data_IF_786245262598
#
_entry.id   IF_786245262598
#
_cell.length_a   1.000
_cell.length_b   1.000
_cell.length_c   1.000
_cell.angle_alpha   90.00
_cell.angle_beta   90.00
_cell.angle_gamma   90.00
#
_symmetry.space_group_name_H-M   'P 1'
#
loop_
_entity.id
_entity.type
_entity.pdbx_description
1 polymer ?
#
# COMPACT_ATOMS: atom_id res chain seq x y z
N UNK A 1 -35.27 12.12 2.34
CA UNK A 1 -34.54 11.43 2.91
C UNK A 1 -33.08 11.64 2.70
N UNK A 2 -31.94 11.53 3.59
CA UNK A 2 -30.87 12.40 3.21
C UNK A 2 -30.07 11.60 2.06
N UNK A 3 -30.76 10.30 1.75
CA UNK A 3 -30.35 9.61 0.00
C UNK A 3 -30.63 10.45 -0.80
N UNK A 4 -32.05 11.11 -0.78
CA UNK A 4 -32.27 12.12 -2.25
C UNK A 4 -31.49 13.38 -1.87
N UNK A 5 -31.30 14.14 -1.01
CA UNK A 5 -30.46 15.07 -0.82
C UNK A 5 -28.58 15.31 -1.45
N UNK A 6 -27.94 13.90 -1.26
CA UNK A 6 -26.94 13.34 -1.78
C UNK A 6 -26.82 13.43 -3.02
N UNK A 7 -27.86 12.68 -3.53
CA UNK A 7 -28.27 12.33 -5.37
C UNK A 7 -28.29 13.40 -5.81
N UNK A 8 -29.37 14.35 -5.20
CA UNK A 8 -29.65 15.85 -6.31
C UNK A 8 -27.99 17.04 -6.11
N UNK A 9 -27.48 16.64 -5.08
CA UNK A 9 -25.81 17.68 -5.10
C UNK A 9 -25.27 16.58 -5.88
N UNK A 10 -25.19 15.74 -6.56
CA UNK A 10 -24.14 15.19 -7.37
C UNK A 10 -24.75 14.60 -8.97
N UNK A 11 -25.89 15.59 -9.14
CA UNK A 11 -26.80 15.91 -10.60
C UNK A 11 -27.07 14.05 -11.49
N UNK A 12 -27.62 13.61 -10.56
CA UNK A 12 -28.26 12.00 -10.93
C UNK A 12 -29.71 12.74 -10.90
N UNK A 13 -30.45 12.27 -12.07
CA UNK A 13 -31.76 11.89 -12.08
C UNK A 13 -32.53 10.94 -11.51
N UNK A 14 -34.02 10.75 -11.34
CA UNK A 14 -34.66 9.60 -10.82
C UNK A 14 -34.17 8.58 -11.55
N UNK A 15 -33.98 8.59 -12.64
CA UNK A 15 -33.57 7.02 -13.90
C UNK A 15 -31.91 6.85 -13.64
N UNK A 16 -31.70 7.71 -12.87
CA UNK A 16 -30.21 6.61 -12.52
C UNK A 16 -29.74 5.68 -11.87
N UNK A 17 -29.74 4.46 -12.57
CA UNK A 17 -29.07 3.31 -12.03
C UNK A 17 -28.07 2.84 -11.48
N UNK A 18 -27.96 3.29 -9.57
CA UNK A 18 -27.08 3.00 -9.04
C UNK A 18 -26.75 1.49 -8.59
N UNK A 19 -25.61 0.98 -10.04
CA UNK A 19 -24.83 -0.14 -9.62
C UNK A 19 -23.81 -0.42 -8.58
N UNK A 20 -24.58 -0.69 -7.48
CA UNK A 20 -23.46 -1.32 -6.52
C UNK A 20 -22.77 -2.41 -6.84
N UNK A 21 -21.83 -2.74 -7.94
CA UNK A 21 -21.07 -3.81 -8.28
C UNK A 21 -20.39 -3.92 -6.67
N UNK A 22 -20.65 -5.23 -6.07
CA UNK A 22 -19.77 -5.17 -4.79
C UNK A 22 -18.63 -4.71 -5.20
N UNK A 23 -17.88 -3.91 -4.56
CA UNK A 23 -16.56 -4.02 -4.86
C UNK A 23 -15.80 -5.01 -4.37
N UNK A 24 -14.78 -5.19 -5.58
CA UNK A 24 -13.80 -6.85 -5.79
C UNK A 24 -13.24 -6.74 -4.07
N UNK A 25 -12.74 -5.70 -3.98
CA UNK A 25 -11.70 -5.43 -2.67
C UNK A 25 -11.94 -4.92 -1.47
N UNK A 26 -12.29 -4.67 -0.34
CA UNK A 26 -12.40 -4.25 0.69
C UNK A 26 -12.35 -2.43 0.97
N UNK A 27 -11.04 -2.02 -0.05
CA UNK A 27 -10.93 -0.72 -0.45
C UNK A 27 -10.65 -0.48 -1.52
N UNK A 28 -10.48 0.75 -1.67
CA UNK A 28 -10.02 1.55 -3.31
C UNK A 28 -8.39 0.57 -3.53
N UNK A 29 -7.84 0.66 -2.07
CA UNK A 29 -6.13 0.23 -2.16
C UNK A 29 -5.96 -1.08 -3.02
N UNK A 30 -6.91 -2.15 -2.84
CA UNK A 30 -6.80 -3.43 -3.11
C UNK A 30 -6.51 -3.30 -5.14
N UNK A 31 -6.91 -2.50 -5.62
CA UNK A 31 -6.80 -2.52 -7.04
C UNK A 31 -5.29 -2.14 -7.18
N UNK A 32 -4.54 -1.43 -6.55
CA UNK A 32 -2.67 -0.62 -6.51
C UNK A 32 -2.35 -1.94 -6.52
N UNK A 33 -2.51 -2.76 -5.21
CA UNK A 33 -1.65 -4.35 -5.25
C UNK A 33 -1.92 -5.30 -5.99
N UNK A 34 -3.33 -5.38 -6.83
CA UNK A 34 -3.72 -6.83 -7.96
C UNK A 34 -3.18 -6.04 -8.97
N UNK A 35 -2.97 -4.87 -9.27
CA UNK A 35 -1.93 -4.37 -10.79
C UNK A 35 -0.61 -4.60 -11.15
N UNK A 36 0.02 -4.20 -9.47
CA UNK A 36 1.52 -5.17 -9.37
C UNK A 36 1.81 -6.32 -9.35
N UNK A 37 0.41 -7.42 -8.89
CA UNK A 37 0.71 -8.70 -9.09
C UNK A 37 0.42 -9.12 -9.93
N UNK A 38 -0.15 -8.93 -11.11
CA UNK A 38 -0.45 -8.58 -12.57
C UNK A 38 0.94 -8.29 -13.43
N UNK A 39 1.10 -6.93 -13.03
CA UNK A 39 2.16 -6.81 -14.12
C UNK A 39 3.81 -6.98 -13.38
N UNK A 40 4.06 -7.19 -12.52
CA UNK A 40 5.20 -8.08 -11.94
C UNK A 40 5.09 -9.51 -11.95
N UNK A 41 3.78 -10.35 -12.07
CA UNK A 41 3.87 -11.61 -12.61
C UNK A 41 4.04 -12.73 -11.15
N UNK A 42 3.56 -11.90 -10.34
CA UNK A 42 3.84 -12.43 -8.69
C UNK A 42 2.78 -13.41 -8.33
N UNK A 43 3.60 -14.48 -7.72
CA UNK A 43 2.89 -15.60 -6.72
C UNK A 43 2.70 -15.33 -5.77
N UNK A 44 1.42 -15.27 -4.97
CA UNK A 44 1.17 -15.13 -3.22
C UNK A 44 0.91 -16.17 -2.75
N UNK A 45 0.85 -17.33 -3.80
CA UNK A 45 0.31 -18.89 -3.33
C UNK A 45 0.83 -19.16 -2.34
N UNK A 46 0.42 -19.57 -1.01
CA UNK A 46 1.26 -19.94 0.16
C UNK A 46 2.27 -19.33 0.80
N UNK A 47 2.12 -17.76 0.02
CA UNK A 47 2.99 -16.62 0.91
C UNK A 47 2.56 -16.38 2.32
N UNK A 48 3.73 -16.25 3.27
CA UNK A 48 3.61 -15.24 4.22
C UNK A 48 3.65 -13.96 4.28
N UNK A 49 2.84 -13.23 4.13
CA UNK A 49 2.86 -11.51 4.07
C UNK A 49 3.20 -10.67 5.33
N UNK A 50 3.55 -9.75 5.09
CA UNK A 50 3.45 -8.63 6.21
C UNK A 50 3.25 -7.31 5.51
N UNK A 51 1.98 -7.06 5.51
CA UNK A 51 0.90 -5.95 5.24
C UNK A 51 1.94 -4.74 6.43
N UNK A 52 2.44 -3.96 5.67
CA UNK A 52 3.06 -2.84 6.28
C UNK A 52 2.22 -1.14 5.90
N UNK A 53 1.15 -1.01 7.16
CA UNK A 53 0.13 0.15 6.75
C UNK A 53 -1.13 -0.49 6.27
N UNK A 54 -1.67 -1.48 6.83
CA UNK A 54 -2.42 -2.11 6.63
C UNK A 54 -4.15 -1.42 6.13
N UNK A 55 -4.13 -0.39 7.00
CA UNK A 55 -5.54 0.48 7.07
C UNK A 55 -6.61 -0.29 7.27
N UNK A 56 -7.30 -0.15 6.43
CA UNK A 56 -8.17 -0.65 6.25
C UNK A 56 -8.59 -1.86 5.87
N UNK A 57 -7.19 -2.76 4.82
CA UNK A 57 -6.94 -4.04 4.66
C UNK A 57 -7.14 -4.12 3.40
N UNK A 58 -6.89 -3.27 2.43
CA UNK A 58 -6.77 -3.13 0.93
C UNK A 58 -5.74 -3.88 0.35
N UNK A 59 -4.97 -3.86 1.14
CA UNK A 59 -3.87 -4.79 0.90
C UNK A 59 -3.61 -6.30 0.98
N UNK A 60 -4.03 -6.05 2.24
CA UNK A 60 -4.22 -7.50 3.15
C UNK A 60 -5.42 -8.43 2.17
N UNK A 61 -6.63 -7.67 2.17
CA UNK A 61 -7.41 -8.76 1.11
C UNK A 61 -7.08 -8.91 -0.25
N UNK A 62 -6.48 -8.18 -0.73
CA UNK A 62 -5.53 -9.05 -2.30
C UNK A 62 -4.61 -9.96 -2.01
N UNK A 63 -4.06 -9.88 -1.03
CA UNK A 63 -3.02 -11.02 -0.32
C UNK A 63 -3.88 -12.38 -0.37
N UNK A 64 -4.73 -12.36 0.74
CA UNK A 64 -6.11 -12.91 0.97
C UNK A 64 -6.60 -14.03 -0.37
N UNK A 65 -6.69 -12.92 -1.63
CA UNK A 65 -7.61 -13.65 -2.77
C UNK A 65 -6.66 -13.89 -3.59
N UNK A 66 -5.56 -14.09 -3.36
CA UNK A 66 -4.23 -14.67 -4.20
C UNK A 66 -3.47 -15.76 -3.71
N UNK A 67 -4.04 -16.01 -2.40
CA UNK A 67 -3.75 -17.51 -2.04
C UNK A 67 -2.39 -17.28 -0.71
N UNK A 68 -2.10 -16.36 -0.38
CA UNK A 68 -1.44 -15.79 0.84
C UNK A 68 -1.82 -16.86 2.16
N UNK A 69 -1.25 -17.76 2.68
CA UNK A 69 -0.99 -18.58 3.81
C UNK A 69 -1.84 -17.91 4.89
N UNK A 70 -0.77 -17.02 5.51
CA UNK A 70 -1.50 -15.84 6.08
C UNK A 70 -0.59 -14.37 5.96
N UNK A 71 -1.18 -13.38 7.06
CA UNK A 71 -0.85 -11.85 6.38
C UNK A 71 -0.99 -11.46 7.83
N UNK A 72 0.26 -11.04 8.47
CA UNK A 72 0.34 -10.32 9.29
C UNK A 72 0.24 -8.95 9.08
N UNK A 73 -1.15 -7.91 9.40
CA UNK A 73 -1.32 -6.62 9.39
C UNK A 73 -0.90 -5.70 10.29
N UNK A 74 -0.06 -4.87 9.62
CA UNK A 74 0.48 -3.72 11.04
C UNK A 74 0.33 -2.69 10.34
N UNK A 75 -0.43 -2.00 11.45
CA UNK A 75 -0.57 -0.37 11.45
C UNK A 75 -0.75 0.49 12.63
N UNK A 76 -0.35 1.25 12.37
CA UNK A 76 -0.33 2.40 13.45
C UNK A 76 -1.49 2.98 14.19
N UNK A 77 -2.37 2.93 13.51
CA UNK A 77 -4.01 3.04 13.59
C UNK A 77 -4.89 1.93 14.82
N UNK A 78 -6.03 2.60 14.78
CA UNK A 78 -6.68 1.48 15.65
C UNK A 78 -8.20 1.15 14.80
N UNK A 79 -8.67 -0.16 15.70
CA UNK A 79 -10.10 -0.27 14.81
C UNK A 79 -10.42 0.12 13.02
N UNK A 80 -9.12 0.12 11.97
CA UNK A 80 -9.43 0.82 10.90
C UNK A 80 -9.68 -0.89 10.05
N UNK A 81 -8.62 -1.44 10.71
CA UNK A 81 -9.08 -3.13 9.44
C UNK A 81 -10.65 -4.00 9.28
N UNK A 82 -10.91 -3.91 8.38
CA UNK A 82 -12.33 -4.56 8.19
C UNK A 82 -12.44 -5.38 8.48
N UNK A 83 -13.67 -5.47 9.24
CA UNK A 83 -14.00 -6.73 10.14
C UNK A 83 -14.26 -8.39 9.66
N UNK A 84 -14.35 -8.37 8.46
CA UNK A 84 -14.12 -9.43 7.57
C UNK A 84 -13.00 -9.79 7.15
N UNK A 85 -12.13 -8.80 7.25
CA UNK A 85 -10.63 -9.39 6.91
C UNK A 85 -9.98 -9.62 8.38
N UNK A 86 -10.18 -8.85 9.52
CA UNK A 86 -9.64 -8.83 10.52
C UNK A 86 -10.51 -10.45 11.20
N UNK A 87 -11.82 -11.14 11.28
CA UNK A 87 -11.99 -11.77 11.39
C UNK A 87 -11.47 -13.42 10.64
N UNK A 88 -10.83 -13.15 9.43
CA UNK A 88 -10.21 -14.13 9.13
C UNK A 88 -9.00 -14.66 9.47
N UNK A 89 -8.75 -16.12 9.67
CA UNK A 89 -8.28 -17.14 10.41
C UNK A 89 -6.39 -16.61 9.80
N UNK A 90 -6.46 -16.83 8.69
CA UNK A 90 -5.07 -16.29 8.44
C UNK A 90 -4.88 -14.79 9.06
N UNK A 91 -5.06 -14.16 8.94
CA UNK A 91 -5.00 -12.47 9.42
C UNK A 91 -4.29 -12.68 10.84
N UNK A 92 -3.07 -11.54 11.27
CA UNK A 92 -2.72 -11.47 12.86
C UNK A 92 -2.79 -10.05 12.61
N UNK A 93 -3.73 -9.42 13.40
CA UNK A 93 -3.99 -8.21 13.37
C UNK A 93 -3.05 -7.54 14.30
N UNK A 94 -1.97 -6.79 13.83
CA UNK A 94 -0.96 -5.94 14.92
C UNK A 94 -1.21 -3.89 14.50
N UNK A 95 -2.70 -3.86 15.16
CA UNK A 95 -2.59 -2.31 15.20
C UNK A 95 -1.94 -1.87 16.36
N UNK A 96 -2.17 -0.16 16.72
CA UNK A 96 -1.47 -0.04 17.21
C UNK A 96 0.29 0.10 17.32
N UNK A 97 0.53 -0.53 16.42
CA UNK A 97 1.76 -0.93 15.73
C UNK A 97 2.91 -0.46 14.99
N UNK A 98 3.73 0.21 15.35
CA UNK A 98 4.91 0.63 14.11
C UNK A 98 5.92 -0.39 13.97
N UNK A 99 6.23 -0.44 12.47
CA UNK A 99 6.81 -1.37 11.60
C UNK A 99 8.47 -1.59 12.02
N UNK A 100 8.84 -0.05 12.17
CA UNK A 100 9.98 0.33 12.55
C UNK A 100 10.49 0.06 13.93
N UNK A 101 9.82 -0.30 14.82
CA UNK A 101 9.92 -0.56 16.54
C UNK A 101 9.51 -1.87 16.40
N UNK A 102 9.13 -2.72 15.15
CA UNK A 102 8.88 -4.49 15.80
C UNK A 102 9.86 -5.04 15.89
N UNK A 103 9.94 -5.86 16.89
CA UNK A 103 11.04 -7.18 16.63
C UNK A 103 11.07 -8.22 15.15
N UNK A 104 11.73 -8.30 15.00
CA UNK A 104 11.87 -9.29 13.86
C UNK A 104 10.84 -11.04 14.22
N UNK A 105 10.69 -11.40 15.74
CA UNK A 105 10.32 -12.72 16.47
C UNK A 105 8.77 -12.43 16.07
N UNK A 106 8.33 -11.22 15.82
CA UNK A 106 6.65 -10.62 15.97
C UNK A 106 6.27 -11.30 14.32
N UNK A 107 6.95 -12.05 13.62
CA UNK A 107 6.92 -12.10 11.89
C UNK A 107 8.10 -12.78 11.49
N UNK A 108 8.40 -13.68 11.84
CA UNK A 108 9.75 -14.59 11.86
C UNK A 108 9.58 -15.49 10.55
N UNK A 109 8.47 -16.13 10.16
CA UNK A 109 8.03 -17.26 8.97
C UNK A 109 7.68 -16.06 7.71
N UNK A 110 8.15 -14.51 8.11
CA UNK A 110 7.52 -13.61 6.63
C UNK A 110 8.51 -14.19 5.52
N UNK A 111 7.47 -14.33 4.21
CA UNK A 111 8.49 -14.39 3.00
C UNK A 111 8.21 -13.59 2.35
N UNK A 112 7.37 -12.47 1.98
CA UNK A 112 6.86 -11.37 1.13
C UNK A 112 6.38 -10.11 2.11
N UNK A 113 6.23 -8.89 1.58
CA UNK A 113 6.11 -7.60 2.13
C UNK A 113 5.64 -6.74 0.96
N UNK A 114 4.45 -6.27 1.69
CA UNK A 114 3.54 -5.48 0.88
C UNK A 114 4.06 -4.14 1.73
N UNK A 115 4.11 -3.08 0.82
CA UNK A 115 3.87 -1.30 2.15
C UNK A 115 2.98 -0.69 1.45
N UNK A 116 2.14 -0.08 2.08
CA UNK A 116 1.29 0.84 1.73
C UNK A 116 0.87 2.20 2.52
N UNK A 117 2.21 2.76 2.75
CA UNK A 117 2.13 3.73 4.11
C UNK A 117 1.72 5.17 3.86
N UNK A 118 1.24 6.04 4.80
CA UNK A 118 1.08 7.34 4.33
C UNK A 118 1.85 8.20 5.56
N UNK A 119 2.18 9.77 5.35
CA UNK A 119 3.27 10.44 6.65
C UNK A 119 3.98 10.37 6.97
N UNK A 120 4.80 9.39 5.95
CA UNK A 120 5.98 8.64 6.76
C UNK A 120 6.56 8.40 4.81
N UNK A 121 8.18 8.74 4.63
CA UNK A 121 8.83 8.80 3.45
C UNK A 121 9.03 7.07 3.67
N UNK A 122 9.03 6.38 1.91
CA UNK A 122 9.62 4.54 1.92
C UNK A 122 11.19 4.47 2.49
N UNK A 123 11.75 5.65 1.63
CA UNK A 123 13.22 5.28 2.42
C UNK A 123 13.39 4.77 3.50
N UNK A 124 12.30 5.47 5.02
CA UNK A 124 13.22 4.93 5.92
C UNK A 124 12.61 3.33 6.51
N UNK A 125 12.34 2.34 5.41
CA UNK A 125 12.32 1.21 5.98
C UNK A 125 12.83 0.52 5.11
N UNK A 126 13.99 1.09 4.24
CA UNK A 126 15.00 0.04 3.67
C UNK A 126 15.99 -0.34 4.50
N UNK A 127 16.32 0.17 5.40
CA UNK A 127 18.12 -0.34 6.38
C UNK A 127 16.46 -1.33 7.32
N UNK A 128 16.02 -1.16 7.58
CA UNK A 128 14.83 -2.40 8.63
C UNK A 128 14.89 -3.14 7.80
N UNK A 129 14.01 -3.20 6.75
CA UNK A 129 13.73 -4.43 5.72
C UNK A 129 15.10 -4.88 5.80
N UNK A 130 16.20 -4.33 5.43
CA UNK A 130 17.48 -4.64 4.53
C UNK A 130 18.00 -5.85 6.13
N UNK A 131 17.71 -4.97 7.51
CA UNK A 131 18.52 -5.80 8.53
C UNK A 131 17.08 -7.42 8.92
N UNK A 132 15.73 -6.70 8.82
CA UNK A 132 14.72 -7.88 8.85
C UNK A 132 14.91 -9.18 7.97
N UNK A 133 15.84 -8.94 7.14
CA UNK A 133 15.49 -10.32 5.89
C UNK A 133 16.96 -10.41 5.59
N UNK A 134 17.46 -11.64 5.19
CA UNK A 134 18.55 -12.10 4.41
C UNK A 134 17.99 -12.19 2.85
N UNK A 135 17.20 -12.65 2.36
CA UNK A 135 16.22 -12.97 1.37
C UNK A 135 15.06 -12.46 1.42
N UNK A 136 14.06 -11.30 0.63
CA UNK A 136 13.11 -11.41 0.74
C UNK A 136 12.11 -10.38 -0.28
N UNK A 137 11.02 -10.51 -1.13
CA UNK A 137 10.66 -10.21 -2.00
C UNK A 137 9.42 -9.28 -1.99
N UNK A 138 9.25 -7.50 -2.18
CA UNK A 138 8.56 -6.33 -1.81
C UNK A 138 7.96 -6.37 -2.57
N UNK A 139 6.38 -5.74 -2.67
CA UNK A 139 6.36 -4.77 -3.51
C UNK A 139 5.61 -3.22 -2.43
N UNK A 140 6.16 -2.19 -2.96
CA UNK A 140 5.80 -1.00 -1.96
C UNK A 140 5.34 0.17 -3.19
N UNK A 141 4.41 1.15 -2.20
CA UNK A 141 3.84 2.52 -3.10
C UNK A 141 4.64 3.11 -2.42
N UNK A 142 4.49 3.80 -3.57
CA UNK A 142 5.90 4.94 -3.64
C UNK A 142 4.46 6.17 -3.96
N UNK A 143 4.47 6.89 -2.34
CA UNK A 143 3.65 8.24 -2.87
C UNK A 143 4.08 9.26 -2.57
N UNK A 144 4.43 10.43 -3.81
CA UNK A 144 5.31 11.37 -4.02
C UNK A 144 4.47 12.65 -2.85
N UNK A 145 3.79 12.74 -2.68
CA UNK A 145 3.44 13.51 -1.19
C UNK A 145 4.19 13.46 -0.35
N UNK A 146 4.58 12.07 0.39
CA UNK A 146 5.43 11.79 1.46
C UNK A 146 6.68 11.79 1.20
N UNK A 147 7.31 11.87 -0.17
CA UNK A 147 8.68 11.82 -0.83
C UNK A 147 8.94 13.04 -0.92
N UNK A 148 8.45 13.92 -1.26
CA UNK A 148 8.87 15.44 -2.09
C UNK A 148 9.65 16.41 -1.11
N UNK A 149 9.42 16.06 0.15
CA UNK A 149 10.32 16.97 1.42
C UNK A 149 9.11 17.95 1.96
N UNK A 150 8.85 18.28 2.93
CA UNK A 150 8.15 19.53 3.68
C UNK A 150 8.30 20.39 3.35
N UNK A 151 9.03 21.27 2.31
CA UNK A 151 8.90 22.55 2.05
C UNK A 151 7.93 22.39 0.68
N UNK A 152 8.44 21.63 -0.30
CA UNK A 152 7.98 21.31 -1.54
C UNK A 152 6.36 20.80 -1.28
N UNK A 153 5.67 19.86 -0.64
CA UNK A 153 4.87 19.45 0.07
C UNK A 153 3.87 20.99 0.31
N UNK A 154 4.48 21.85 1.56
CA UNK A 154 3.94 23.00 1.69
C UNK A 154 3.50 24.28 0.39
N UNK A 155 4.31 24.14 -0.33
CA UNK A 155 4.40 25.12 -1.35
C UNK A 155 3.14 24.62 -2.60
N UNK A 156 3.00 23.25 -2.34
CA UNK A 156 2.43 22.42 -3.64
C UNK A 156 1.04 21.97 -3.22
N UNK A 157 0.29 22.07 -1.91
CA UNK A 157 -0.86 21.65 -0.83
C UNK A 157 -0.80 20.57 -0.88
N UNK A 158 0.39 19.28 -1.06
CA UNK A 158 0.84 18.39 -1.09
C UNK A 158 0.11 17.62 -2.58
N UNK A 159 -0.10 18.54 -3.38
CA UNK A 159 -0.28 17.57 -4.51
C UNK A 159 0.97 18.11 -5.64
N UNK A 160 1.87 16.93 -6.13
CA UNK A 160 2.69 16.57 -6.64
C UNK A 160 2.36 16.55 -8.25
N UNK A 161 2.70 17.23 -9.07
CA UNK A 161 2.06 17.11 -10.75
C UNK A 161 3.76 17.10 -11.68
N UNK A 162 4.98 17.78 -11.25
CA UNK A 162 5.72 18.13 -11.61
C UNK A 162 6.37 16.49 -12.16
N UNK A 163 6.12 16.38 -13.24
CA UNK A 163 7.02 14.77 -13.80
C UNK A 163 8.88 15.01 -13.72
N UNK A 164 9.34 16.21 -13.59
CA UNK A 164 10.85 16.08 -12.71
C UNK A 164 10.85 15.79 -11.29
N UNK A 165 9.97 15.94 -10.70
CA UNK A 165 9.66 15.82 -9.83
C UNK A 165 9.84 14.21 -8.87
N UNK A 166 8.18 13.43 -9.65
CA UNK A 166 8.22 12.30 -9.65
C UNK A 166 9.19 11.42 -9.86
N UNK A 167 10.19 12.11 -11.64
CA UNK A 167 11.41 11.16 -11.58
C UNK A 167 12.45 11.03 -10.65
N UNK A 168 12.57 12.30 -9.63
CA UNK A 168 13.62 12.52 -9.10
C UNK A 168 13.17 11.68 -7.44
N UNK A 169 11.98 11.61 -7.41
CA UNK A 169 11.38 10.70 -6.08
C UNK A 169 11.59 9.79 -6.23
N UNK A 170 11.20 8.91 -7.72
CA UNK A 170 11.57 7.25 -7.66
C UNK A 170 13.14 7.24 -7.64
N UNK A 171 13.77 8.12 -8.03
CA UNK A 171 15.32 7.59 -8.22
C UNK A 171 15.73 7.87 -6.41
N UNK A 172 15.37 8.83 -5.62
CA UNK A 172 15.11 8.88 -4.33
C UNK A 172 15.25 7.61 -3.98
N UNK A 173 14.21 6.76 -3.61
CA UNK A 173 13.60 5.62 -3.43
C UNK A 173 14.82 4.43 -4.28
N UNK A 174 14.81 4.11 -5.09
CA UNK A 174 15.39 3.47 -5.64
C UNK A 174 17.19 3.22 -5.24
N UNK A 175 17.87 4.57 -4.88
CA UNK A 175 18.81 4.80 -4.54
C UNK A 175 18.76 4.18 -2.84
N UNK A 176 18.47 4.57 -2.31
CA UNK A 176 17.60 4.12 -0.57
C UNK A 176 17.49 2.76 -0.35
N UNK A 177 16.77 2.28 -1.29
CA UNK A 177 16.57 0.75 -1.71
C UNK A 177 18.19 -0.11 -1.85
N UNK A 178 18.38 0.35 -3.23
CA UNK A 178 19.97 -0.37 -3.84
C UNK A 178 20.95 -0.10 -2.82
N UNK A 179 20.87 0.96 -1.93
CA UNK A 179 22.06 1.11 -1.03
C UNK A 179 21.87 0.19 0.48
N UNK A 180 20.77 -0.40 0.41
CA UNK A 180 20.35 -1.28 1.73
C UNK A 180 20.17 -2.81 1.12
N UNK A 181 21.01 -2.98 -0.19
CA UNK A 181 21.26 -4.11 -0.47
C UNK A 181 20.28 -4.78 -1.44
N UNK A 182 18.84 -3.98 -1.88
CA UNK A 182 17.87 -4.63 -2.61
C UNK A 182 18.34 -4.09 -4.34
N UNK A 183 17.93 -5.03 -4.75
CA UNK A 183 17.29 -5.23 -6.38
C UNK A 183 16.24 -4.70 -6.62
N UNK A 184 15.73 -3.71 -7.48
CA UNK A 184 14.73 -3.18 -8.05
C UNK A 184 14.29 -4.01 -9.26
N UNK A 185 12.98 -4.70 -9.36
CA UNK A 185 12.96 -5.45 -10.53
C UNK A 185 11.83 -5.11 -11.04
N UNK A 186 11.00 -3.95 -10.86
CA UNK A 186 9.69 -3.23 -11.34
C UNK A 186 9.57 -2.15 -11.12
N UNK A 187 9.36 -1.16 -11.84
CA UNK A 187 8.38 -0.07 -11.76
C UNK A 187 7.10 0.38 -12.55
N UNK A 188 5.87 0.75 -11.45
CA UNK A 188 4.78 1.40 -13.00
C UNK A 188 4.51 2.18 -12.12
N UNK A 189 3.07 2.98 -12.62
CA UNK A 189 2.34 3.47 -11.93
C UNK A 189 1.11 3.39 -11.66
N UNK A 190 0.53 3.57 -10.73
CA UNK A 190 -0.68 2.66 -10.00
C UNK A 190 -1.86 3.00 -10.69
N UNK A 191 -2.36 2.26 -11.01
CA UNK A 191 -3.98 2.45 -11.73
C UNK A 191 -4.58 3.34 -11.38
N UNK A 192 -4.78 3.98 -10.17
CA UNK A 192 -5.73 5.07 -9.49
C UNK A 192 -4.82 6.02 -8.58
N UNK A 193 -5.65 7.09 -8.75
CA UNK A 193 -4.52 8.37 -8.39
C UNK A 193 -4.92 7.89 -6.60
N UNK A 194 -4.01 8.51 -5.75
CA UNK A 194 -4.13 8.56 -4.47
C UNK A 194 -5.45 9.85 -4.20
N UNK A 195 -5.64 9.52 -2.81
CA UNK A 195 -6.67 9.95 -1.91
C UNK A 195 -6.96 12.02 -2.24
N UNK A 196 -5.53 12.33 -2.50
CA UNK A 196 -5.24 13.98 -3.16
C UNK A 196 -5.29 14.30 -4.45
N UNK A 197 -5.61 12.95 -5.32
CA UNK A 197 -5.09 13.09 -6.61
C UNK A 197 -3.60 13.17 -7.03
N UNK A 198 -2.92 12.69 -6.13
CA UNK A 198 -1.40 12.51 -6.82
C UNK A 198 -1.34 10.87 -7.72
N UNK A 199 -0.73 11.38 -8.53
CA UNK A 199 -0.42 9.62 -9.22
C UNK A 199 0.69 9.21 -8.15
N UNK A 200 0.35 8.45 -7.90
CA UNK A 200 1.68 7.07 -7.09
C UNK A 200 2.25 6.37 -7.95
N UNK A 201 3.56 5.60 -7.46
CA UNK A 201 3.92 4.47 -8.08
C UNK A 201 3.68 3.30 -7.16
N UNK A 202 4.30 1.96 -7.79
CA UNK A 202 4.64 0.88 -7.49
C UNK A 202 5.49 0.42 -7.77
N UNK A 203 6.85 -0.16 -6.95
CA UNK A 203 7.87 -0.52 -7.18
C UNK A 203 8.43 -1.96 -6.49
N UNK A 204 8.32 -2.95 -7.21
CA UNK A 204 9.26 -3.93 -6.88
C UNK A 204 10.83 -4.43 -6.74
N UNK A 205 11.08 -5.08 -5.44
CA UNK A 205 11.98 -4.67 -5.58
C UNK A 205 11.98 -6.32 -4.53
N UNK A 206 13.50 -6.56 -4.54
CA UNK A 206 14.31 -8.23 -3.88
C UNK A 206 15.42 -7.95 -3.46
N UNK A 207 15.65 -8.83 -2.48
CA UNK A 207 16.86 -9.01 -1.45
C UNK A 207 17.09 -10.39 -1.81
#
# INVERSE_FOLDING_TARGET
SQVKKILNCLNFDENTEISTLPFEFVSRGGFKLQKAIEEFNINLNDKVVLDIGASTGGFTDVCLKNGAKKVYAVDTGIGQLNIGIKNDERVVNLEKTNYLTLPRENYKDVNFVVIDVSFVSLTKFAEKLAKDFDSIEIVALIKPQFECGKEYAKKHKGIVKDEKMHKKIIENVKISFTNAGFMVLGLIPSPIKGGDGNTEFLIHLKK
#
